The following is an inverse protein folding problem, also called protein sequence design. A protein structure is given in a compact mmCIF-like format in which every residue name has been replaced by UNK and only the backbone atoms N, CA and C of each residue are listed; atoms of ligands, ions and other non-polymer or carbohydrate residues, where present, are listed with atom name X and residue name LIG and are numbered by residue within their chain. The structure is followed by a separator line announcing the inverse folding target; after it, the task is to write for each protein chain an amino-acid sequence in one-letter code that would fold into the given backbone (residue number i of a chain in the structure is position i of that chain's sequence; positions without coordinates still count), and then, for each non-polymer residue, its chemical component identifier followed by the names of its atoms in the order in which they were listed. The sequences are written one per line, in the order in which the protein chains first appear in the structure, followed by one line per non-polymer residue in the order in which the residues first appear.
data_IF_768093215517
#
_entry.id   IF_768093215517
#
_cell.length_a   1.000
_cell.length_b   1.000
_cell.length_c   1.000
_cell.angle_alpha   90.00
_cell.angle_beta   90.00
_cell.angle_gamma   90.00
#
_symmetry.space_group_name_H-M   'P 1'
#
loop_
_entity.id
_entity.type
_entity.pdbx_description
1 polymer ?
#
# COMPACT_ATOMS: atom_id res chain seq x y z
N UNK A 1 -30.50 24.50 -26.25
CA UNK A 1 -30.77 23.15 -26.41
C UNK A 1 -29.08 22.45 -26.96
N UNK A 2 -28.29 23.00 -26.09
CA UNK A 2 -28.25 22.21 -24.79
C UNK A 2 -27.67 20.60 -24.98
N UNK A 3 -26.90 19.44 -25.13
CA UNK A 3 -25.64 19.99 -24.78
C UNK A 3 -25.66 18.41 -24.03
N UNK A 4 -24.64 17.89 -24.34
CA UNK A 4 -24.10 16.87 -23.82
C UNK A 4 -22.56 16.65 -24.62
N UNK A 5 -21.50 16.95 -23.72
CA UNK A 5 -19.70 16.51 -24.28
C UNK A 5 -20.14 15.44 -23.91
N UNK A 6 -19.74 14.46 -24.74
CA UNK A 6 -19.55 12.89 -24.54
C UNK A 6 -17.69 13.16 -23.91
N UNK A 7 -17.28 13.21 -22.91
CA UNK A 7 -15.70 13.51 -22.20
C UNK A 7 -15.32 11.24 -22.51
N UNK A 8 -15.17 11.22 -23.67
CA UNK A 8 -14.62 9.82 -24.13
C UNK A 8 -13.34 10.12 -23.21
N UNK A 9 -13.15 9.53 -22.13
CA UNK A 9 -11.78 8.50 -21.75
C UNK A 9 -10.73 8.53 -22.98
N UNK A 10 -9.19 9.13 -22.44
CA UNK A 10 -8.85 9.20 -23.58
C UNK A 10 -7.73 7.98 -23.86
N UNK A 11 -7.38 7.73 -25.01
CA UNK A 11 -6.23 6.26 -25.21
C UNK A 11 -5.49 5.55 -24.35
N UNK A 12 -6.10 4.27 -24.48
CA UNK A 12 -5.99 3.18 -23.94
C UNK A 12 -4.30 2.69 -24.47
N UNK A 13 -2.75 2.95 -23.99
CA UNK A 13 -1.84 2.24 -24.11
C UNK A 13 -1.26 1.78 -25.84
N UNK A 14 -0.07 2.31 -25.72
CA UNK A 14 0.82 2.19 -26.95
C UNK A 14 1.71 1.01 -26.60
N UNK A 15 1.02 0.20 -27.45
CA UNK A 15 2.30 -1.28 -27.04
C UNK A 15 3.55 -0.85 -28.48
N UNK A 16 4.72 -0.51 -27.18
CA UNK A 16 5.71 -0.51 -28.38
C UNK A 16 6.82 -2.06 -28.32
N UNK A 17 6.37 -3.41 -28.89
CA UNK A 17 7.14 -4.00 -29.55
C UNK A 17 6.93 -5.21 -30.13
N UNK A 18 7.12 -5.95 -30.77
CA UNK A 18 7.30 -6.88 -31.30
C UNK A 18 7.56 -8.40 -30.75
N UNK A 19 7.46 -8.57 -29.36
CA UNK A 19 8.39 -9.61 -28.61
C UNK A 19 7.46 -9.74 -27.74
N UNK A 20 7.01 -11.48 -27.69
CA UNK A 20 6.37 -12.10 -26.98
C UNK A 20 6.65 -12.36 -25.26
N UNK A 21 7.44 -11.21 -24.79
CA UNK A 21 7.89 -11.15 -23.07
C UNK A 21 7.14 -10.35 -23.10
N UNK A 22 6.63 -10.48 -21.50
CA UNK A 22 6.17 -9.53 -20.59
C UNK A 22 6.74 -8.57 -20.20
N UNK A 23 6.59 -7.19 -20.53
CA UNK A 23 7.53 -5.99 -19.76
C UNK A 23 6.48 -5.25 -19.37
N UNK A 24 6.71 -4.99 -17.88
CA UNK A 24 5.66 -3.88 -17.49
C UNK A 24 6.00 -2.31 -17.57
N UNK A 25 6.79 -1.90 -18.08
CA UNK A 25 7.26 -0.90 -18.68
C UNK A 25 6.02 -0.69 -20.31
N UNK A 26 5.82 -2.07 -20.34
CA UNK A 26 4.63 -1.75 -22.10
C UNK A 26 3.28 -1.60 -21.41
N UNK A 27 2.59 -1.68 -19.81
CA UNK A 27 2.07 -1.65 -18.58
C UNK A 27 1.90 -0.24 -17.87
N UNK A 28 1.94 0.79 -18.27
CA UNK A 28 2.48 1.99 -17.71
C UNK A 28 0.91 2.72 -17.76
N UNK A 29 0.53 2.91 -16.67
CA UNK A 29 -0.80 2.87 -16.66
C UNK A 29 -0.80 4.86 -15.80
N UNK A 30 -1.71 6.16 -16.77
CA UNK A 30 -1.81 7.21 -16.00
C UNK A 30 -3.11 7.35 -15.28
N UNK A 31 -3.28 7.60 -14.03
CA UNK A 31 -3.90 7.81 -13.09
C UNK A 31 -3.86 9.33 -12.49
N UNK A 32 -5.80 9.68 -13.03
CA UNK A 32 -5.80 10.55 -12.20
C UNK A 32 -6.31 10.49 -10.59
N UNK A 33 -5.45 11.28 -9.96
CA UNK A 33 -6.10 11.45 -8.58
C UNK A 33 -7.26 12.65 -8.33
N UNK A 34 -7.23 13.65 -8.59
CA UNK A 34 -8.71 14.27 -8.92
C UNK A 34 -8.03 15.45 -10.05
N UNK A 35 -9.15 16.15 -10.39
CA UNK A 35 -9.28 16.85 -11.66
C UNK A 35 -8.19 18.18 -11.71
N UNK A 36 -7.55 18.29 -10.35
CA UNK A 36 -6.07 19.27 -10.41
C UNK A 36 -4.61 19.43 -10.18
N UNK A 37 -4.76 17.60 -9.66
CA UNK A 37 -3.78 16.92 -8.91
C UNK A 37 -3.05 16.51 -10.32
N UNK A 38 -1.40 16.64 -10.84
CA UNK A 38 -1.04 15.82 -11.79
C UNK A 38 -0.57 14.16 -11.80
N UNK A 39 -1.37 13.95 -13.31
CA UNK A 39 -1.31 12.60 -13.49
C UNK A 39 -0.11 11.45 -13.13
N UNK A 40 -0.51 10.46 -12.26
CA UNK A 40 0.55 9.79 -11.33
C UNK A 40 0.86 8.40 -12.52
N UNK A 41 1.97 7.67 -12.99
CA UNK A 41 2.64 7.08 -14.16
C UNK A 41 2.98 5.86 -13.11
N UNK A 42 1.93 4.82 -13.00
CA UNK A 42 2.47 3.61 -12.03
C UNK A 42 2.12 2.06 -13.31
N UNK A 43 2.82 1.33 -12.54
CA UNK A 43 2.94 -0.11 -13.19
C UNK A 43 3.03 -0.98 -12.41
N UNK A 44 2.41 -2.61 -12.32
CA UNK A 44 2.19 -3.46 -11.16
C UNK A 44 3.80 -4.21 -11.89
N UNK A 45 4.28 -5.24 -10.37
CA UNK A 45 5.23 -5.67 -11.03
C UNK A 45 5.32 -7.07 -11.55
N UNK A 46 6.49 -7.31 -11.75
CA UNK A 46 6.73 -8.48 -13.59
C UNK A 46 6.15 -9.93 -12.54
N UNK A 47 5.71 -10.59 -13.67
CA UNK A 47 5.50 -12.36 -13.05
C UNK A 47 6.72 -13.00 -13.65
N UNK A 48 7.45 -13.14 -12.47
CA UNK A 48 8.95 -14.10 -12.65
C UNK A 48 8.63 -15.53 -13.10
N UNK A 49 7.52 -16.28 -12.63
CA UNK A 49 7.12 -17.68 -12.91
C UNK A 49 7.83 -18.42 -12.24
N UNK A 50 8.20 -17.99 -11.32
CA UNK A 50 9.63 -18.64 -10.44
C UNK A 50 8.52 -18.92 -8.67
N UNK A 51 7.23 -18.58 -8.69
CA UNK A 51 6.69 -18.03 -7.52
C UNK A 51 5.22 -18.00 -8.20
N UNK A 52 4.11 -19.09 -7.85
CA UNK A 52 2.87 -18.98 -7.75
C UNK A 52 1.95 -17.96 -6.80
N UNK A 53 2.75 -16.88 -6.09
CA UNK A 53 2.61 -16.05 -4.98
C UNK A 53 2.68 -14.49 -6.32
N UNK A 54 3.54 -14.23 -6.80
CA UNK A 54 3.55 -13.62 -8.43
C UNK A 54 2.16 -13.42 -8.84
N UNK A 55 2.02 -14.93 -9.05
CA UNK A 55 0.66 -15.54 -9.62
C UNK A 55 -0.95 -14.68 -8.69
N UNK A 56 -0.75 -14.81 -7.58
CA UNK A 56 -1.78 -13.85 -6.99
C UNK A 56 -1.69 -12.65 -6.73
N UNK A 57 -0.84 -11.65 -7.06
CA UNK A 57 -0.87 -10.04 -7.39
C UNK A 57 -0.73 -9.84 -8.94
N UNK A 58 -0.73 -11.43 -9.31
CA UNK A 58 -1.00 -11.16 -10.99
C UNK A 58 -2.76 -12.00 -11.21
N UNK A 59 -2.95 -13.05 -10.39
CA UNK A 59 -4.66 -13.54 -10.87
C UNK A 59 -5.66 -13.13 -10.31
N UNK A 60 -5.32 -12.40 -8.69
CA UNK A 60 -6.21 -11.69 -8.53
C UNK A 60 -6.59 -9.90 -9.15
N UNK A 61 -5.07 -9.72 -9.41
CA UNK A 61 -4.68 -8.47 -9.85
C UNK A 61 -4.80 -8.37 -11.62
N UNK A 62 -4.47 -9.63 -12.14
CA UNK A 62 -4.46 -9.55 -13.73
C UNK A 62 -4.90 -10.70 -14.13
N UNK A 63 -5.69 -11.54 -13.55
CA UNK A 63 -6.87 -12.98 -13.51
C UNK A 63 -5.25 -14.26 -14.02
N UNK A 64 -5.55 -14.79 -13.93
CA UNK A 64 -5.14 -16.09 -14.22
C UNK A 64 -6.26 -17.05 -15.44
N UNK A 65 -5.66 -16.38 -16.57
CA UNK A 65 -5.74 -17.62 -18.09
C UNK A 65 -5.06 -16.40 -19.07
N UNK A 66 -4.27 -16.13 -19.38
CA UNK A 66 -3.61 -15.46 -21.02
C UNK A 66 -5.17 -15.04 -21.54
N UNK A 67 -5.35 -14.02 -21.62
CA UNK A 67 -6.64 -13.81 -22.23
C UNK A 67 -7.66 -12.35 -21.89
N UNK A 68 -7.04 -11.98 -20.53
CA UNK A 68 -7.67 -11.13 -19.99
C UNK A 68 -7.71 -9.42 -20.40
N UNK A 69 -8.46 -8.35 -20.28
CA UNK A 69 -8.79 -7.01 -20.59
C UNK A 69 -7.92 -6.32 -20.06
N UNK A 70 -7.39 -5.26 -20.74
CA UNK A 70 -6.71 -4.09 -20.15
C UNK A 70 -7.81 -3.21 -19.10
N UNK A 71 -9.17 -3.82 -19.02
CA UNK A 71 -9.60 -3.18 -17.86
C UNK A 71 -9.46 -3.56 -16.55
N UNK A 72 -9.25 -4.67 -16.55
CA UNK A 72 -8.42 -5.30 -14.51
C UNK A 72 -7.39 -4.61 -14.15
N UNK A 73 -6.39 -4.32 -15.01
CA UNK A 73 -5.12 -3.46 -14.95
C UNK A 73 -5.75 -2.20 -13.88
N UNK A 74 -6.85 -1.81 -14.87
CA UNK A 74 -7.10 -0.14 -14.26
C UNK A 74 -7.93 -0.44 -12.87
N UNK A 75 -8.31 -1.64 -12.72
CA UNK A 75 -9.58 -1.48 -11.54
C UNK A 75 -8.12 -1.66 -10.06
N UNK A 76 -7.14 -2.65 -9.95
CA UNK A 76 -6.41 -2.59 -9.28
C UNK A 76 -5.84 -1.60 -8.48
N UNK A 77 -5.52 0.04 -9.73
CA UNK A 77 -5.03 0.74 -9.28
C UNK A 77 -6.36 2.00 -8.59
N UNK A 78 -7.17 1.90 -8.76
CA UNK A 78 -8.74 2.11 -8.84
C UNK A 78 -8.25 1.62 -7.00
N UNK A 79 -7.96 0.35 -6.62
CA UNK A 79 -9.01 0.14 -5.57
C UNK A 79 -7.78 0.96 -4.50
N UNK A 80 -6.45 1.62 -5.04
CA UNK A 80 -5.42 2.31 -3.63
C UNK A 80 -5.95 3.98 -4.26
N UNK A 81 -6.67 4.36 -5.08
CA UNK A 81 -6.79 5.32 -5.28
C UNK A 81 -7.83 6.19 -4.20
N UNK A 82 -8.54 5.48 -3.76
CA UNK A 82 -9.43 6.38 -2.38
C UNK A 82 -8.32 6.75 -1.35
N UNK A 83 -7.61 6.15 -0.91
CA UNK A 83 -6.64 6.95 -0.06
C UNK A 83 -5.68 8.03 -0.35
N UNK A 84 -4.96 8.10 -2.00
CA UNK A 84 -4.55 8.79 -2.62
C UNK A 84 -5.66 10.05 -2.94
N UNK A 85 -6.67 10.14 -3.34
CA UNK A 85 -7.79 10.77 -3.37
C UNK A 85 -8.17 11.92 -1.92
N UNK A 86 -7.79 10.73 -0.78
CA UNK A 86 -8.31 11.24 0.58
C UNK A 86 -7.55 12.74 0.73
N UNK A 87 -5.92 12.15 0.47
CA UNK A 87 -4.87 13.11 0.73
C UNK A 87 -4.66 13.75 0.00
N UNK A 88 -5.40 14.19 -1.54
CA UNK A 88 -5.74 15.03 -2.40
C UNK A 88 -6.47 15.93 -1.99
N UNK A 89 -7.50 15.58 -1.36
CA UNK A 89 -8.79 16.24 -1.26
C UNK A 89 -8.31 17.27 0.15
N UNK A 90 -6.98 16.65 1.11
CA UNK A 90 -7.20 17.18 2.36
C UNK A 90 -5.36 16.98 2.69
N UNK A 91 -4.79 17.80 2.26
CA UNK A 91 -3.05 17.56 2.12
C UNK A 91 -2.61 18.12 3.21
N UNK A 92 -3.33 18.90 4.32
CA UNK A 92 -2.36 18.67 5.55
C UNK A 92 -2.52 17.65 6.53
N UNK A 93 -3.50 16.36 5.58
CA UNK A 93 -2.94 14.94 6.83
C UNK A 93 -1.86 14.58 6.51
N UNK A 94 -0.88 15.32 5.89
CA UNK A 94 0.35 14.17 4.81
C UNK A 94 1.45 15.31 4.73
N UNK A 95 0.68 16.50 4.93
CA UNK A 95 2.25 17.67 4.74
C UNK A 95 2.86 17.93 5.98
N UNK A 96 4.01 17.84 5.56
CA UNK A 96 5.56 18.08 6.65
C UNK A 96 5.53 16.42 7.20
N UNK A 97 4.67 15.58 7.15
CA UNK A 97 4.10 14.10 8.29
C UNK A 97 5.11 13.26 7.40
N UNK A 98 5.75 11.98 8.74
CA UNK A 98 6.55 11.24 8.05
C UNK A 98 5.00 10.02 7.86
N UNK A 99 5.12 8.94 7.00
CA UNK A 99 4.10 7.82 6.06
C UNK A 99 4.81 6.93 5.85
N UNK A 100 4.20 5.68 6.50
CA UNK A 100 4.34 4.35 6.18
C UNK A 100 3.51 3.90 5.65
N UNK A 101 3.48 2.98 4.67
CA UNK A 101 2.73 2.16 3.97
C UNK A 101 3.29 0.60 3.94
N UNK A 102 1.83 -0.04 4.61
CA UNK A 102 1.98 -1.60 4.64
C UNK A 102 1.35 -2.27 3.40
N UNK A 103 2.17 -2.90 2.73
CA UNK A 103 1.73 -3.64 1.39
C UNK A 103 1.67 -2.47 0.46
N UNK A 104 2.39 -1.86 0.38
CA UNK A 104 2.67 -0.60 -0.64
C UNK A 104 1.64 -1.35 -2.26
N UNK A 105 2.54 -2.17 -2.89
CA UNK A 105 2.42 -2.63 -3.92
C UNK A 105 2.65 -1.63 -5.30
N UNK A 106 1.43 -0.48 -5.89
CA UNK A 106 2.21 0.43 -6.60
C UNK A 106 2.57 1.55 -5.86
N UNK A 107 2.61 1.52 -4.75
CA UNK A 107 2.53 2.85 -3.47
C UNK A 107 2.11 4.11 -3.99
N UNK A 108 0.84 3.90 -4.95
CA UNK A 108 0.07 5.10 -5.11
C UNK A 108 -0.25 6.23 -3.64
N UNK A 109 -0.64 5.50 -2.72
CA UNK A 109 -1.25 6.60 -1.68
C UNK A 109 -0.15 7.19 -1.28
N UNK A 110 1.43 6.65 -1.03
CA UNK A 110 2.65 7.31 -0.66
C UNK A 110 3.15 8.22 -1.52
N UNK A 111 3.30 8.06 -3.04
CA UNK A 111 3.36 9.37 -4.02
C UNK A 111 2.63 10.38 -4.05
N UNK A 112 1.74 9.96 -3.76
CA UNK A 112 0.40 11.48 -3.58
C UNK A 112 0.57 11.70 -2.45
N UNK A 113 1.52 11.41 -0.89
CA UNK A 113 1.50 12.10 0.31
C UNK A 113 2.64 12.38 -0.18
N UNK A 114 3.89 12.36 -1.18
CA UNK A 114 5.08 13.33 -1.23
C UNK A 114 4.69 13.99 -2.23
N UNK A 115 3.92 14.30 -3.03
CA UNK A 115 3.43 15.06 -4.10
C UNK A 115 3.10 16.20 -3.27
N UNK A 116 2.37 16.29 -1.67
CA UNK A 116 1.73 16.89 -0.99
C UNK A 116 2.46 17.50 0.24
N UNK A 117 4.12 17.06 -0.26
CA UNK A 117 5.06 17.53 0.58
C UNK A 117 4.79 16.94 2.14
N UNK A 118 4.47 15.54 2.28
CA UNK A 118 5.04 14.78 3.67
C UNK A 118 6.42 14.92 3.45
N UNK A 119 7.27 14.67 4.54
CA UNK A 119 8.51 14.80 4.94
C UNK A 119 9.18 13.29 4.60
N UNK A 120 8.63 12.56 4.81
CA UNK A 120 9.30 11.01 4.30
C UNK A 120 7.91 10.25 3.91
N UNK A 121 8.48 8.78 3.34
CA UNK A 121 7.02 8.19 2.79
C UNK A 121 8.26 6.96 2.91
N UNK A 122 8.00 5.80 3.80
CA UNK A 122 8.42 4.34 3.72
C UNK A 122 7.36 3.46 2.93
N UNK A 123 7.83 2.51 1.97
CA UNK A 123 6.60 2.05 1.68
C UNK A 123 7.29 0.57 1.41
N UNK A 124 5.96 -0.11 1.83
CA UNK A 124 6.45 -2.02 2.12
C UNK A 124 6.08 -2.59 1.40
N UNK A 125 7.05 -3.82 0.79
CA UNK A 125 6.38 -4.82 0.34
C UNK A 125 6.03 -5.93 1.12
N UNK A 126 5.73 -7.24 0.93
CA UNK A 126 5.38 -8.48 1.45
C UNK A 126 4.84 -9.12 0.25
N UNK A 127 5.15 -10.33 0.81
CA UNK A 127 5.77 -11.63 -0.10
C UNK A 127 4.28 -12.77 0.29
N UNK A 128 3.11 -12.30 1.30
CA UNK A 128 2.51 -13.77 1.31
C UNK A 128 1.29 -14.42 0.57
N UNK A 129 1.48 -13.61 -0.62
CA UNK A 129 0.77 -14.08 -1.71
C UNK A 129 0.20 -15.66 -1.90
N UNK A 130 1.53 -16.70 -1.51
CA UNK A 130 1.99 -17.92 -1.70
C UNK A 130 0.98 -18.52 -1.21
N UNK A 131 0.47 -18.26 0.02
CA UNK A 131 -0.16 -19.45 0.93
C UNK A 131 -1.49 -19.61 0.52
N UNK A 132 -2.21 -18.60 0.05
CA UNK A 132 -3.73 -18.88 -0.46
C UNK A 132 -4.19 -19.10 -1.54
N UNK A 133 -3.26 -18.75 -2.38
CA UNK A 133 -4.23 -19.80 -3.89
C UNK A 133 -3.72 -21.25 -4.11
N UNK A 134 -3.49 -21.97 -3.56
CA UNK A 134 -3.51 -23.26 -3.80
C UNK A 134 -4.04 -24.36 -3.16
N UNK A 135 -4.35 -23.87 -1.49
CA UNK A 135 -5.57 -24.50 -1.48
C UNK A 135 -4.67 -25.69 -0.16
N UNK A 136 -3.30 -25.52 -0.05
CA UNK A 136 -2.36 -26.41 0.98
C UNK A 136 -2.52 -26.02 1.81
N UNK A 137 -3.91 -26.62 2.86
CA UNK A 137 -3.96 -25.78 4.06
C UNK A 137 -3.50 -26.68 5.21
N UNK A 138 -2.81 -27.65 4.47
CA UNK A 138 -2.17 -28.99 4.99
C UNK A 138 -0.43 -29.35 4.67
N UNK A 139 0.33 -28.57 4.29
CA UNK A 139 1.27 -29.08 4.01
C UNK A 139 2.51 -28.09 4.66
N UNK A 140 1.96 -27.12 4.95
CA UNK A 140 3.30 -25.64 5.58
C UNK A 140 3.00 -26.01 7.29
N UNK A 141 3.28 -27.31 7.90
CA UNK A 141 3.62 -27.20 9.18
C UNK A 141 4.95 -27.97 9.16
N UNK A 142 6.02 -27.65 8.28
CA UNK A 142 6.96 -28.77 8.54
C UNK A 142 8.20 -28.47 7.16
N UNK A 143 8.12 -27.03 6.52
CA UNK A 143 9.49 -27.06 5.75
C UNK A 143 9.82 -25.54 5.69
N UNK A 144 10.73 -24.97 6.07
CA UNK A 144 11.42 -23.31 6.19
C UNK A 144 11.43 -22.65 4.92
N UNK A 145 10.08 -22.83 3.63
CA UNK A 145 11.03 -22.06 2.67
C UNK A 145 10.10 -20.88 2.13
N UNK A 146 9.36 -20.51 2.78
CA UNK A 146 8.28 -19.14 2.36
C UNK A 146 8.45 -17.99 3.55
N UNK A 147 9.78 -17.75 4.19
CA UNK A 147 9.71 -17.03 5.06
C UNK A 147 10.72 -15.61 4.86
N UNK A 148 12.01 -15.57 4.23
CA UNK A 148 12.66 -14.90 3.88
C UNK A 148 13.18 -14.15 2.15
N UNK A 149 12.18 -13.91 1.78
CA UNK A 149 12.01 -12.57 0.56
C UNK A 149 11.67 -11.54 0.45
N UNK A 150 11.59 -10.26 0.92
CA UNK A 150 11.09 -8.95 0.31
C UNK A 150 11.47 -9.45 -1.34
N UNK A 151 10.33 -9.72 -1.76
CA UNK A 151 9.85 -9.89 -3.56
C UNK A 151 10.66 -8.76 -4.01
N UNK A 152 11.39 -9.30 -4.83
CA UNK A 152 12.86 -8.16 -5.27
C UNK A 152 12.09 -7.19 -6.39
N UNK A 153 11.15 -8.31 -7.30
CA UNK A 153 10.20 -7.71 -7.93
C UNK A 153 9.02 -6.82 -7.63
N UNK A 154 8.87 -7.11 -6.65
CA UNK A 154 7.55 -5.64 -6.17
C UNK A 154 8.66 -4.56 -5.67
N UNK A 155 9.42 -4.78 -4.91
CA UNK A 155 10.28 -3.67 -4.54
C UNK A 155 10.99 -2.78 -5.33
N UNK A 156 11.31 -3.75 -6.51
CA UNK A 156 11.98 -2.60 -7.59
C UNK A 156 10.68 -2.10 -8.78
N UNK A 157 9.60 -2.50 -8.53
CA UNK A 157 8.46 -2.15 -9.10
C UNK A 157 7.97 -0.78 -8.13
N UNK A 158 7.96 -1.11 -7.13
CA UNK A 158 7.74 0.77 -6.44
C UNK A 158 9.13 1.49 -6.37
N UNK A 159 10.16 0.71 -6.54
CA UNK A 159 10.90 1.95 -6.85
C UNK A 159 11.39 2.47 -8.28
N UNK A 160 10.57 1.88 -9.29
CA UNK A 160 10.69 2.46 -10.74
C UNK A 160 9.46 3.20 -11.12
N UNK A 161 8.07 3.09 -9.59
CA UNK A 161 6.61 3.94 -9.68
C UNK A 161 7.10 5.21 -9.08
N UNK A 162 8.48 5.34 -7.85
CA UNK A 162 9.11 6.39 -7.25
C UNK A 162 9.67 7.68 -8.72
N UNK A 163 10.59 6.89 -9.50
CA UNK A 163 11.73 6.98 -10.67
C UNK A 163 10.97 8.28 -11.32
N UNK A 164 9.27 7.20 -12.16
CA UNK A 164 8.99 7.40 -12.98
C UNK A 164 7.78 8.81 -12.60
N UNK A 165 7.79 8.82 -11.40
CA UNK A 165 6.77 10.19 -10.75
C UNK A 165 7.95 11.04 -9.96
N UNK A 166 9.05 10.88 -10.33
CA UNK A 166 9.90 11.88 -9.02
C UNK A 166 10.20 13.30 -9.95
N UNK A 167 9.54 14.00 -10.67
CA UNK A 167 9.22 15.07 -11.28
C UNK A 167 8.22 15.75 -10.59
N UNK A 168 7.64 15.20 -9.62
CA UNK A 168 5.89 15.42 -8.89
C UNK A 168 5.84 15.09 -7.78
N UNK A 169 6.80 14.69 -7.19
CA UNK A 169 7.18 14.70 -5.82
C UNK A 169 7.57 15.89 -5.04
N UNK A 170 7.56 15.93 -3.85
CA UNK A 170 8.06 17.03 -3.56
C UNK A 170 9.68 16.87 -3.03
N UNK A 171 10.23 17.54 -1.49
CA UNK A 171 11.62 17.86 -1.26
C UNK A 171 11.39 16.28 -0.48
N UNK A 172 10.58 15.55 0.06
CA UNK A 172 10.66 14.91 1.08
C UNK A 172 11.47 13.31 0.46
N UNK A 173 11.26 13.03 1.53
CA UNK A 173 12.73 11.85 1.53
C UNK A 173 11.65 10.63 1.19
N UNK A 174 12.18 9.60 0.47
CA UNK A 174 11.44 7.77 0.56
C UNK A 174 12.54 6.98 0.52
N UNK A 175 12.26 6.14 1.31
CA UNK A 175 12.30 4.67 0.80
C UNK A 175 11.89 3.44 0.54
N UNK A 176 12.27 2.28 0.31
CA UNK A 176 11.57 1.11 -0.39
C UNK A 176 12.30 -0.07 0.49
N UNK A 177 11.22 -0.85 1.45
CA UNK A 177 11.80 -2.22 2.39
C UNK A 177 11.14 -2.92 2.68
N UNK A 178 11.14 -4.15 2.58
CA UNK A 178 10.80 -5.26 2.74
C UNK A 178 10.48 -5.31 4.18
N UNK A 179 9.17 -5.60 4.54
CA UNK A 179 8.52 -6.00 6.05
C UNK A 179 8.13 -6.69 5.70
N UNK A 180 7.92 -7.51 7.27
CA UNK A 180 6.78 -8.65 7.42
C UNK A 180 6.08 -8.15 8.27
N UNK A 181 4.48 -8.18 8.35
CA UNK A 181 3.44 -7.76 9.55
C UNK A 181 3.99 -8.55 10.23
N UNK A 182 4.09 -8.03 11.64
CA UNK A 182 3.99 -8.69 13.08
C UNK A 182 5.12 -8.85 13.35
N UNK A 183 6.51 -8.54 12.43
CA UNK A 183 8.35 -8.66 12.84
C UNK A 183 8.61 -7.59 13.30
N UNK A 184 9.72 -7.58 13.54
CA UNK A 184 10.48 -6.14 14.67
C UNK A 184 10.36 -5.45 13.35
N UNK A 185 9.89 -4.16 13.63
CA UNK A 185 9.80 -2.74 12.96
C UNK A 185 11.37 -1.26 13.05
N UNK A 186 12.22 -2.20 13.71
CA UNK A 186 13.57 -0.98 13.92
C UNK A 186 14.08 -1.07 12.61
N UNK A 187 13.62 -1.76 11.61
CA UNK A 187 14.11 -1.28 10.48
C UNK A 187 13.76 -0.30 9.34
N UNK A 188 12.29 -0.28 9.67
CA UNK A 188 11.04 0.61 8.90
C UNK A 188 11.25 2.28 10.04
N UNK A 189 11.62 1.89 10.99
CA UNK A 189 11.67 3.36 12.14
C UNK A 189 13.41 3.71 11.99
N UNK A 190 14.34 3.40 11.53
CA UNK A 190 15.53 3.51 11.43
C UNK A 190 15.38 4.49 9.97
N UNK A 191 14.76 4.37 9.05
CA UNK A 191 14.75 5.04 7.57
C UNK A 191 13.74 6.51 7.91
N UNK A 192 13.59 6.77 9.16
CA UNK A 192 13.38 8.52 9.53
C UNK A 192 14.88 8.98 10.30
N UNK A 193 15.55 8.06 10.53
CA UNK A 193 17.34 8.95 10.84
C UNK A 193 17.74 9.40 9.92
N UNK A 194 17.69 10.98 10.02
CA UNK A 194 18.41 12.09 9.18
C UNK A 194 19.96 11.59 9.30
N UNK A 195 20.53 11.02 10.16
CA UNK A 195 22.00 11.12 9.89
C UNK A 195 22.64 10.11 9.48
N UNK A 196 21.94 9.61 8.40
CA UNK A 196 22.14 8.39 7.51
C UNK A 196 23.16 9.36 6.25
N UNK A 197 23.06 10.70 5.91
CA UNK A 197 22.81 10.94 5.01
C UNK A 197 24.95 11.67 4.47
N UNK A 198 25.41 11.38 6.12
CA UNK A 198 26.76 11.80 6.16
C UNK A 198 27.72 10.07 5.83
N UNK A 199 27.55 9.55 5.03
CA UNK A 199 28.79 8.40 4.83
C UNK A 199 29.94 9.19 4.93
N UNK A 200 31.09 9.28 6.35
CA UNK A 200 32.58 9.52 6.24
C UNK A 200 32.94 8.09 6.99
N UNK A 201 33.61 7.41 6.95
CA UNK A 201 34.96 6.68 7.90
C UNK A 201 34.40 5.87 9.10
N UNK A 202 34.57 4.45 9.05
CA UNK A 202 34.96 3.78 10.46
C UNK A 202 34.85 4.01 11.39
N UNK A 203 34.13 3.81 12.22
CA UNK A 203 34.41 3.13 13.60
C UNK A 203 33.80 2.33 14.43
N UNK A 204 34.12 0.93 14.64
CA UNK A 204 33.61 -0.15 15.37
C UNK A 204 33.26 -0.07 16.65
N UNK A 205 32.07 0.85 17.10
CA UNK A 205 31.93 1.03 18.68
C UNK A 205 30.69 0.65 19.55
N UNK A 206 30.65 0.06 19.85
CA UNK A 206 29.19 -0.62 20.56
C UNK A 206 28.82 1.16 21.30
N UNK A 207 27.24 1.21 21.07
CA UNK A 207 26.51 1.38 22.03
C UNK A 207 25.36 1.22 21.94
N UNK A 208 24.51 0.35 22.13
CA UNK A 208 22.85 -0.17 22.40
C UNK A 208 22.44 1.51 22.96
N UNK A 209 22.23 2.44 21.92
CA UNK A 209 21.41 3.44 22.19
C UNK A 209 19.64 3.11 22.44
N UNK A 210 19.52 3.01 23.21
CA UNK A 210 18.27 3.72 23.50
C UNK A 210 17.13 3.83 22.66
N UNK A 211 16.43 3.37 21.85
CA UNK A 211 15.78 3.90 20.74
C UNK A 211 15.22 4.77 21.19
N UNK A 212 15.19 6.63 21.19
CA UNK A 212 14.40 7.40 21.21
C UNK A 212 12.62 7.53 21.18
N UNK A 213 11.99 7.33 21.89
CA UNK A 213 10.68 7.56 21.82
C UNK A 213 9.96 8.35 20.45
N UNK A 214 11.02 9.07 19.98
CA UNK A 214 10.95 10.63 19.10
C UNK A 214 10.67 10.07 17.73
N UNK A 215 10.95 8.75 16.89
CA UNK A 215 11.01 8.79 15.67
C UNK A 215 10.32 7.50 15.41
N UNK A 216 9.09 8.40 15.15
CA UNK A 216 7.87 7.20 14.94
C UNK A 216 7.13 7.64 13.47
N UNK A 217 6.48 7.04 12.70
CA UNK A 217 5.28 7.59 11.91
C UNK A 217 3.83 8.21 12.43
N UNK A 218 3.91 9.43 11.75
CA UNK A 218 2.79 10.07 11.99
C UNK A 218 1.31 9.67 11.12
N UNK A 219 1.83 8.89 10.34
CA UNK A 219 0.69 8.47 9.12
C UNK A 219 0.91 7.00 9.07
N UNK A 220 0.07 5.77 8.94
CA UNK A 220 0.45 4.59 8.67
C UNK A 220 -0.90 4.58 7.81
N UNK A 221 -0.22 4.21 6.29
CA UNK A 221 -1.55 3.80 5.07
C UNK A 221 -1.78 1.98 4.95
N UNK A 222 -3.04 1.78 4.72
CA UNK A 222 -3.14 0.40 4.55
C UNK A 222 -4.36 0.23 3.71
N UNK A 223 -3.57 -0.30 2.61
CA UNK A 223 -4.53 -0.11 1.42
C UNK A 223 -4.66 -1.63 1.14
N UNK A 224 -6.07 -1.93 1.09
CA UNK A 224 -6.71 -2.84 0.54
C UNK A 224 -6.18 -4.34 1.14
N UNK A 225 -5.71 -4.84 2.51
CA UNK A 225 -5.31 -5.56 2.71
C UNK A 225 -6.28 -6.98 3.90
N UNK A 226 -7.42 -5.77 4.07
CA UNK A 226 -7.68 -6.37 5.29
C UNK A 226 -8.52 -8.03 4.86
N UNK A 227 -8.58 -8.35 3.57
CA UNK A 227 -9.06 -9.85 3.72
C UNK A 227 -8.09 -10.62 3.80
N UNK A 228 -7.12 -10.28 4.36
CA UNK A 228 -6.20 -11.44 4.55
C UNK A 228 -6.35 -11.18 6.36
N UNK A 229 -7.30 -11.98 6.34
CA UNK A 229 -8.17 -12.16 8.14
C UNK A 229 -7.38 -12.75 8.97
N UNK A 230 -6.24 -13.55 8.45
CA UNK A 230 -5.14 -14.23 9.57
C UNK A 230 -4.24 -13.44 10.09
N UNK A 231 -3.68 -12.59 9.06
CA UNK A 231 -2.41 -11.50 9.46
C UNK A 231 -2.90 -10.41 10.22
N UNK A 232 -4.19 -10.00 10.60
CA UNK A 232 -4.49 -8.81 11.24
C UNK A 232 -4.17 -8.24 12.23
N UNK A 233 -3.97 -9.75 13.22
CA UNK A 233 -3.32 -9.57 14.22
C UNK A 233 -1.66 -8.80 14.20
N UNK A 234 -1.06 -8.87 13.15
CA UNK A 234 0.80 -9.04 12.89
C UNK A 234 0.31 -7.82 12.21
N UNK A 235 -0.70 -7.03 11.60
CA UNK A 235 -0.69 -6.09 10.70
C UNK A 235 -1.29 -5.25 11.92
N UNK A 236 -1.88 -5.18 12.69
CA UNK A 236 -2.05 -4.49 14.02
C UNK A 236 -0.99 -3.98 14.92
N UNK A 237 0.07 -5.17 15.07
CA UNK A 237 1.13 -5.10 15.68
C UNK A 237 2.26 -4.47 15.14
N UNK A 238 2.59 -4.45 13.95
CA UNK A 238 3.03 -3.27 13.26
C UNK A 238 2.88 -1.75 12.60
N UNK A 239 1.46 -1.64 12.95
CA UNK A 239 0.99 -0.13 12.76
C UNK A 239 0.87 -0.01 14.27
N UNK A 240 0.65 -0.22 15.48
CA UNK A 240 1.21 0.38 16.91
C UNK A 240 2.36 0.48 16.87
N UNK A 241 3.62 -0.37 16.91
CA UNK A 241 4.91 -0.52 16.94
C UNK A 241 4.92 0.85 16.12
N UNK A 242 5.19 1.10 14.68
CA UNK A 242 5.10 2.16 14.05
C UNK A 242 5.00 3.38 14.18
N UNK A 243 3.34 3.62 14.75
CA UNK A 243 2.97 4.87 14.89
C UNK A 243 3.15 5.59 16.32
N UNK A 244 3.26 6.76 15.95
CA UNK A 244 3.41 7.58 17.20
C UNK A 244 2.04 7.77 18.19
N UNK A 245 1.98 7.96 19.87
CA UNK A 245 0.68 8.15 20.21
C UNK A 245 0.08 8.80 19.51
N UNK A 246 0.22 9.81 18.74
CA UNK A 246 -1.17 10.82 17.79
C UNK A 246 -1.01 10.75 16.32
N UNK A 247 -0.40 9.80 16.33
CA UNK A 247 -0.45 8.98 14.75
C UNK A 247 -1.53 8.62 14.29
N UNK A 248 -2.05 8.29 12.70
CA UNK A 248 -3.28 8.05 12.49
C UNK A 248 -2.72 6.85 11.23
N UNK A 249 -4.15 6.26 11.45
CA UNK A 249 -3.97 4.88 10.03
C UNK A 249 -5.29 4.87 9.64
N UNK A 250 -4.82 5.66 8.08
CA UNK A 250 -5.74 5.00 7.24
C UNK A 250 -5.89 3.89 6.21
N UNK A 251 -7.10 3.08 6.47
CA UNK A 251 -7.40 1.71 6.17
C UNK A 251 -8.15 1.78 5.11
N UNK A 252 -8.49 2.08 4.02
CA UNK A 252 -9.31 1.34 2.69
C UNK A 252 -9.33 -0.04 2.66
N UNK A 253 -10.66 -0.65 2.44
CA UNK A 253 -11.00 -2.02 1.96
C UNK A 253 -12.18 -2.21 1.22
N UNK A 254 -12.51 -2.86 0.03
CA UNK A 254 -13.64 -3.78 -0.01
C UNK A 254 -14.12 -4.87 0.55
N UNK A 255 -14.90 -5.46 0.57
CA UNK A 255 -15.51 -6.90 0.85
C UNK A 255 -15.48 -8.01 -0.40
N UNK A 256 -13.89 -8.16 -0.36
CA UNK A 256 -13.78 -8.72 -2.15
C UNK A 256 -14.28 -10.47 -1.66
N UNK A 257 -14.24 -11.10 -0.17
CA UNK A 257 -14.98 -12.50 0.16
C UNK A 257 -16.52 -12.36 0.19
N UNK A 258 -16.95 -12.99 -0.21
CA UNK A 258 -18.71 -13.02 0.10
C UNK A 258 -19.26 -14.16 1.18
N UNK A 259 -19.43 -13.30 1.83
CA UNK A 259 -19.93 -14.22 3.30
C UNK A 259 -19.09 -13.94 4.46
N UNK A 260 -17.94 -12.77 4.48
CA UNK A 260 -16.52 -13.25 5.37
C UNK A 260 -16.53 -11.73 5.89
N UNK A 261 -17.80 -10.98 5.26
CA UNK A 261 -17.59 -9.41 5.57
C UNK A 261 -17.10 -9.09 7.16
N UNK A 262 -18.18 -9.94 8.05
CA UNK A 262 -17.48 -9.60 9.64
C UNK A 262 -15.97 -10.44 9.70
N UNK A 263 -15.93 -11.14 9.34
CA UNK A 263 -14.01 -11.47 9.64
C UNK A 263 -13.17 -9.78 8.92
N UNK A 264 -13.26 -8.99 8.23
CA UNK A 264 -12.94 -7.93 7.91
C UNK A 264 -13.08 -7.08 8.96
N UNK A 265 -14.45 -6.59 9.31
CA UNK A 265 -15.02 -5.79 10.23
C UNK A 265 -13.82 -6.20 11.77
N UNK A 266 -13.92 -7.68 11.92
CA UNK A 266 -12.95 -7.72 12.91
C UNK A 266 -11.75 -7.52 13.14
N UNK A 267 -11.15 -6.95 12.24
CA UNK A 267 -9.63 -6.06 12.46
C UNK A 267 -10.04 -4.79 13.38
N UNK A 268 -11.65 -4.06 13.09
CA UNK A 268 -11.45 -3.12 13.83
C UNK A 268 -11.84 -3.52 15.60
N UNK A 269 -12.25 -4.45 15.52
CA UNK A 269 -12.74 -5.14 17.26
C UNK A 269 -11.03 -5.46 17.48
N UNK A 270 -10.20 -6.17 16.98
CA UNK A 270 -9.11 -6.24 17.35
C UNK A 270 -7.96 -5.17 17.44
N UNK A 271 -8.49 -4.14 16.96
CA UNK A 271 -7.72 -2.82 16.67
C UNK A 271 -7.84 -2.16 18.08
N UNK A 272 -9.38 -1.72 18.28
CA UNK A 272 -9.82 -1.71 19.90
C UNK A 272 -9.50 -2.15 21.17
N UNK A 273 -9.44 -3.61 21.14
CA UNK A 273 -9.41 -4.59 22.33
C UNK A 273 -7.48 -4.62 22.29
N UNK A 274 -6.53 -4.66 21.28
CA UNK A 274 -5.25 -4.85 21.23
C UNK A 274 -4.94 -4.01 21.88
N UNK A 275 -4.88 -2.89 21.12
CA UNK A 275 -4.14 -1.20 20.59
C UNK A 275 -4.65 -0.22 21.20
N UNK A 276 -5.95 -0.53 21.80
CA UNK A 276 -6.90 0.73 21.98
C UNK A 276 -7.53 1.94 20.68
N UNK A 277 -6.99 1.56 19.95
CA UNK A 277 -7.39 2.31 18.02
C UNK A 277 -9.10 2.17 18.26
N UNK A 278 -9.22 3.41 17.80
CA UNK A 278 -10.69 3.90 17.92
C UNK A 278 -11.19 3.60 16.28
N UNK A 279 -11.85 3.12 15.70
CA UNK A 279 -11.97 3.23 14.40
C UNK A 279 -12.90 4.37 13.73
N UNK A 280 -12.75 5.33 13.44
CA UNK A 280 -14.09 6.42 12.67
C UNK A 280 -14.08 6.23 11.44
N UNK A 281 -15.04 5.51 10.37
CA UNK A 281 -15.64 5.51 9.16
C UNK A 281 -15.57 7.10 8.66
N UNK A 282 -14.81 7.27 7.69
CA UNK A 282 -14.43 8.41 6.70
C UNK A 282 -15.80 8.66 5.57
N UNK A 283 -15.36 7.78 4.77
CA UNK A 283 -16.14 7.75 3.27
C UNK A 283 -16.46 6.89 3.13
N UNK A 284 -17.55 6.78 1.53
CA UNK A 284 -17.85 5.05 1.11
C UNK A 284 -17.68 6.27 -0.48
N UNK A 285 -16.94 4.75 -1.17
CA UNK A 285 -17.05 5.01 -2.36
C UNK A 285 -17.48 3.89 -3.00
N UNK A 286 -18.61 4.14 -4.22
CA UNK A 286 -18.74 2.81 -4.94
C UNK A 286 -17.77 2.72 -6.39
N UNK A 287 -16.94 1.60 -6.16
CA UNK A 287 -16.19 1.13 -7.32
C UNK A 287 -16.08 -0.19 -7.80
N UNK A 288 -15.80 -0.12 -9.17
CA UNK A 288 -16.12 -1.58 -9.85
C UNK A 288 -15.52 -2.53 -9.37
N UNK A 289 -16.19 -3.96 -9.44
CA UNK A 289 -15.98 -5.01 -8.67
C UNK A 289 -14.86 -5.74 -9.52
N UNK A 290 -13.60 -6.21 -8.56
CA UNK A 290 -12.41 -6.33 -9.38
C UNK A 290 -12.77 -7.63 -10.74
N UNK A 291 -13.42 -8.62 -10.42
CA UNK A 291 -14.18 -9.27 -11.30
C UNK A 291 -15.03 -8.67 -12.43
N UNK A 292 -15.49 -7.72 -12.02
CA UNK A 292 -16.92 -7.38 -12.97
C UNK A 292 -16.74 -5.91 -13.27
N UNK A 293 -16.25 -5.20 -13.87
CA UNK A 293 -16.65 -3.90 -13.89
C UNK A 293 -17.77 -3.59 -13.84
N UNK A 294 -19.25 -4.08 -14.35
CA UNK A 294 -20.60 -3.87 -14.58
C UNK A 294 -20.87 -4.25 -12.97
N UNK A 295 -20.68 -4.46 -12.30
CA UNK A 295 -20.90 -4.85 -10.88
C UNK A 295 -19.83 -3.73 -9.99
N UNK A 296 -20.63 -3.11 -9.27
CA UNK A 296 -20.13 -2.09 -8.09
C UNK A 296 -20.05 -2.58 -6.82
N UNK A 297 -18.46 -2.34 -6.07
CA UNK A 297 -18.81 -2.53 -4.74
C UNK A 297 -18.32 -1.31 -3.87
N UNK A 298 -18.66 -1.13 -2.43
CA UNK A 298 -18.51 -0.47 -2.06
C UNK A 298 -17.10 -0.27 -1.04
N UNK A 299 -16.06 0.61 -1.24
CA UNK A 299 -15.15 0.75 -1.02
C UNK A 299 -14.94 1.25 0.33
N UNK A 300 -14.40 1.18 1.60
CA UNK A 300 -14.46 2.18 3.04
C UNK A 300 -13.52 2.76 3.06
N UNK A 301 -13.55 3.85 4.02
CA UNK A 301 -12.17 4.13 4.16
C UNK A 301 -12.52 4.79 5.53
N UNK A 302 -11.32 4.44 6.27
CA UNK A 302 -11.83 4.23 7.96
C UNK A 302 -9.94 4.96 8.48
N UNK A 303 -10.40 5.24 9.67
CA UNK A 303 -9.49 6.10 10.35
C UNK A 303 -9.16 5.78 11.62
N UNK A 304 -8.10 4.83 11.95
CA UNK A 304 -7.77 4.77 13.48
C UNK A 304 -6.78 5.60 13.71
N UNK A 305 -7.37 5.77 15.43
CA UNK A 305 -6.65 6.93 16.13
C UNK A 305 -6.30 6.43 17.82
N UNK A 306 -5.65 6.69 17.99
CA UNK A 306 -5.73 6.60 20.15
C UNK A 306 -6.40 7.69 21.20
N UNK A 307 -7.05 7.35 21.42
CA UNK A 307 -7.81 8.36 22.79
C UNK A 307 -6.64 9.45 22.79
N UNK A 308 -6.91 10.82 22.94
CA UNK A 308 -5.49 11.39 24.36
C UNK A 308 -5.61 10.81 25.16
N UNK A 309 -5.16 10.43 26.18
CA UNK A 309 -5.24 10.23 27.78
C UNK A 309 -4.75 11.47 28.50
N UNK A 310 -4.94 12.89 27.57
CA UNK A 310 -4.75 14.04 28.08
C UNK A 310 -5.44 14.93 27.89
N UNK A 311 -7.10 14.88 27.98
CA UNK A 311 -7.91 15.61 27.74
C UNK A 311 -9.08 15.66 29.29
N UNK A 312 -7.90 16.07 30.51
CA UNK A 312 -8.49 15.68 31.53
C UNK A 312 -7.89 16.19 32.63
N UNK A 313 -8.12 17.56 32.52
CA UNK A 313 -7.48 18.39 33.40
C UNK A 313 -8.81 19.42 34.24
#
# INVERSE_FOLDING_TARGET
MDGLEDNIVGSLFLQHGEDNGYNPEDFIQEIDVDDITPHFRISVADDDGGIPGSLFACAVWNGAVGGMSQQLYFLIAIIRLFIAIHFARYPNLVKGRTVVEFGAASALPSLVALHFGAKMAVMTGETWLLCFSLGFYHVVTGSSFCLDYPNELLLKNIASNIHRNESLLGNGRHEVCGHLWGSDTAGLLRCLDESQCVKTSMSEGEDLRRMDVKTRFDVAVVAECLWLHHLHEDLLKSIDSCLTPCGKAFVSFAHHVPGHEQNDLSFFTKAKKLYGFNAVHLDTLASPHVFNADLFVDQYLYVLTRSNENSSN
#
